data_IF_232264449373
#
_entry.id   IF_232264449373
#
_cell.length_a   1.000
_cell.length_b   1.000
_cell.length_c   1.000
_cell.angle_alpha   90.00
_cell.angle_beta   90.00
_cell.angle_gamma   90.00
#
_symmetry.space_group_name_H-M   'P 1'
#
loop_
_entity.id
_entity.type
_entity.pdbx_description
1 polymer ?
#
# COMPACT_ATOMS: atom_id res chain seq x y z
N UNK A 1 -5.25 20.62 -7.20
CA UNK A 1 -6.02 20.52 -5.28
C UNK A 1 -7.49 21.52 -4.89
N UNK A 2 -8.59 21.39 -5.29
CA UNK A 2 -9.32 22.14 -3.92
C UNK A 2 -8.59 21.48 -2.64
N UNK A 3 -8.12 22.21 -2.12
CA UNK A 3 -7.48 22.00 -0.98
C UNK A 3 -8.25 20.67 0.44
N UNK A 4 -8.03 19.88 1.21
CA UNK A 4 -8.98 19.35 2.33
C UNK A 4 -9.38 20.28 3.00
N UNK A 5 -10.76 21.15 2.42
CA UNK A 5 -10.83 21.88 3.32
C UNK A 5 -11.99 21.43 4.16
N UNK A 6 -11.45 21.00 5.50
CA UNK A 6 -11.85 20.86 6.63
C UNK A 6 -12.75 22.14 6.89
N UNK A 7 -14.06 21.76 7.70
CA UNK A 7 -14.89 22.57 8.22
C UNK A 7 -14.24 23.18 9.48
N UNK A 8 -12.99 23.23 10.00
CA UNK A 8 -12.80 23.63 11.35
C UNK A 8 -10.96 23.99 11.50
N UNK A 9 -10.01 24.37 12.18
CA UNK A 9 -9.28 24.90 12.37
C UNK A 9 -7.65 23.46 12.33
N UNK A 10 -7.21 23.32 11.96
CA UNK A 10 -6.20 22.15 11.79
C UNK A 10 -4.61 22.32 12.13
N UNK A 11 -3.78 21.85 12.83
CA UNK A 11 -2.63 22.51 13.08
C UNK A 11 -1.48 22.76 11.37
N UNK A 12 -0.90 23.42 11.24
CA UNK A 12 -0.11 23.70 9.85
C UNK A 12 1.24 22.95 10.24
N UNK A 13 1.70 22.19 8.88
CA UNK A 13 2.93 21.49 8.68
C UNK A 13 4.01 22.06 10.18
N UNK A 14 4.20 20.59 10.64
CA UNK A 14 5.60 21.07 11.53
C UNK A 14 5.18 21.65 13.14
N UNK A 15 3.74 21.60 13.30
CA UNK A 15 3.05 21.33 14.19
C UNK A 15 2.91 20.07 14.88
N UNK A 16 2.89 19.22 14.08
CA UNK A 16 2.62 17.46 14.31
C UNK A 16 4.18 17.01 13.80
N UNK A 17 5.06 16.30 14.20
CA UNK A 17 5.76 15.41 14.19
C UNK A 17 5.36 14.16 14.41
N UNK A 18 6.00 13.67 13.02
CA UNK A 18 5.38 11.73 13.06
C UNK A 18 6.90 11.36 12.89
N UNK A 19 7.29 10.48 13.90
CA UNK A 19 8.34 10.10 14.26
C UNK A 19 8.28 8.34 13.54
N UNK A 20 9.09 7.61 11.90
CA UNK A 20 8.67 6.39 11.46
C UNK A 20 8.38 5.35 12.38
N UNK A 21 7.20 4.74 11.74
CA UNK A 21 6.81 3.44 12.48
C UNK A 21 7.60 2.50 13.02
N UNK A 22 8.05 1.86 13.63
CA UNK A 22 8.93 0.78 14.11
C UNK A 22 8.55 -0.01 14.40
N UNK A 23 9.03 -1.41 14.20
CA UNK A 23 8.82 -2.95 13.65
C UNK A 23 9.69 -3.52 14.75
N UNK A 24 8.89 -4.51 15.86
CA UNK A 24 9.82 -5.18 17.16
C UNK A 24 10.00 -6.62 16.07
N UNK A 25 11.56 -6.74 16.00
CA UNK A 25 12.04 -8.00 15.11
C UNK A 25 12.94 -8.77 16.07
N UNK A 26 12.47 -10.16 16.76
CA UNK A 26 12.88 -10.69 17.87
C UNK A 26 13.12 -10.46 19.06
N UNK A 27 13.96 -9.18 19.40
CA UNK A 27 13.95 -8.13 20.40
C UNK A 27 14.62 -6.55 20.06
N UNK A 28 14.66 -6.59 18.77
CA UNK A 28 15.15 -5.04 18.68
C UNK A 28 14.00 -4.17 17.48
N UNK A 29 13.38 -3.16 18.09
CA UNK A 29 12.85 -2.08 17.61
C UNK A 29 13.72 -1.37 16.57
N UNK A 30 13.24 -1.45 15.36
CA UNK A 30 13.61 -0.98 13.59
C UNK A 30 13.05 -0.25 13.19
N UNK A 31 13.37 0.95 12.21
CA UNK A 31 12.02 1.42 11.20
C UNK A 31 11.29 0.44 10.47
N UNK A 32 9.69 0.59 10.64
CA UNK A 32 9.45 -0.65 9.67
C UNK A 32 9.39 0.02 8.24
N UNK A 33 10.01 -1.53 7.64
CA UNK A 33 10.23 -1.18 5.97
C UNK A 33 8.77 -1.24 5.18
N UNK A 34 9.56 -0.15 3.85
CA UNK A 34 8.18 -0.51 2.99
C UNK A 34 7.68 -1.86 2.40
N UNK A 35 8.61 -2.74 2.65
CA UNK A 35 7.87 -4.13 2.61
C UNK A 35 8.87 -5.07 3.56
N UNK A 36 8.21 -6.09 4.41
CA UNK A 36 8.08 -7.27 5.03
C UNK A 36 8.65 -8.58 4.14
N UNK A 37 10.10 -9.26 3.88
CA UNK A 37 10.68 -9.83 3.39
C UNK A 37 10.67 -10.83 4.08
N UNK A 38 10.14 -12.14 3.47
CA UNK A 38 9.63 -13.78 4.16
C UNK A 38 8.80 -13.42 5.09
N UNK A 39 7.73 -12.40 4.99
CA UNK A 39 6.37 -12.82 5.88
C UNK A 39 5.25 -13.66 6.11
N UNK A 40 5.41 -14.52 7.09
CA UNK A 40 4.15 -15.56 7.35
C UNK A 40 3.31 -15.25 7.84
N UNK A 41 1.81 -15.03 7.68
CA UNK A 41 0.65 -15.07 8.22
C UNK A 41 0.63 -15.38 9.90
N UNK A 42 1.33 -16.53 9.90
CA UNK A 42 1.24 -17.38 11.40
C UNK A 42 1.80 -16.38 12.46
N UNK A 43 2.70 -15.14 12.22
CA UNK A 43 3.47 -14.70 12.63
C UNK A 43 2.76 -13.05 12.93
N UNK A 44 2.49 -12.70 14.40
CA UNK A 44 2.10 -11.34 14.72
C UNK A 44 3.15 -10.05 14.49
N UNK A 45 2.71 -9.28 14.18
CA UNK A 45 3.96 -7.89 13.59
C UNK A 45 3.77 -6.87 15.20
N UNK A 46 4.48 -6.65 15.80
CA UNK A 46 4.56 -5.63 16.94
C UNK A 46 4.89 -4.84 16.65
N UNK A 47 4.43 -3.61 16.27
CA UNK A 47 4.52 -2.33 15.78
C UNK A 47 4.16 -0.79 16.79
N UNK A 48 5.42 0.22 16.53
CA UNK A 48 5.39 1.21 17.71
C UNK A 48 5.16 2.40 16.52
N UNK A 49 4.29 3.37 17.02
CA UNK A 49 4.64 4.59 16.47
C UNK A 49 4.50 5.57 17.69
N UNK A 50 5.51 6.47 17.72
CA UNK A 50 6.12 7.57 18.33
C UNK A 50 5.25 8.79 17.42
N UNK A 51 4.76 9.89 18.16
CA UNK A 51 4.19 11.33 17.57
C UNK A 51 4.30 12.70 18.51
N UNK A 52 5.10 13.48 18.33
CA UNK A 52 5.28 14.78 18.98
C UNK A 52 4.76 15.82 18.75
N UNK A 53 3.98 16.30 19.44
CA UNK A 53 3.07 17.80 19.11
C UNK A 53 3.65 19.15 19.83
N UNK A 54 4.24 20.10 18.85
CA UNK A 54 4.30 21.12 19.20
C UNK A 54 3.04 22.10 20.39
N UNK A 55 3.15 21.85 21.89
CA UNK A 55 1.56 22.39 22.24
C UNK A 55 1.85 23.13 22.40
N UNK A 56 2.27 24.86 22.53
CA UNK A 56 1.75 26.04 22.53
C UNK A 56 0.97 26.27 21.01
N UNK A 57 2.28 26.06 19.87
CA UNK A 57 1.55 26.02 18.11
C UNK A 57 0.42 25.57 18.07
N UNK A 58 0.03 24.14 18.80
CA UNK A 58 -1.06 23.17 18.29
C UNK A 58 -2.51 23.93 19.30
N UNK A 59 -2.24 24.43 20.39
CA UNK A 59 -3.93 25.01 20.91
C UNK A 59 -3.53 27.00 20.70
N UNK A 60 -2.00 26.98 19.79
CA UNK A 60 -2.34 28.41 18.97
C UNK A 60 -3.31 28.21 17.77
N UNK A 61 -2.58 27.61 17.07
CA UNK A 61 -3.81 27.14 15.73
C UNK A 61 -4.85 26.97 15.62
N UNK A 62 -5.44 25.35 16.64
CA UNK A 62 -6.28 24.59 16.68
C UNK A 62 -7.20 25.30 18.14
N UNK A 63 -7.18 25.64 18.40
CA UNK A 63 -8.18 26.08 20.02
C UNK A 63 -8.21 25.25 20.60
N UNK A 64 -7.78 23.65 20.70
CA UNK A 64 -7.42 22.60 21.37
C UNK A 64 -6.64 22.07 22.38
N UNK A 65 -6.80 22.04 23.31
CA UNK A 65 -6.12 21.79 24.29
C UNK A 65 -5.77 19.42 24.07
N UNK A 66 -4.34 19.30 24.66
CA UNK A 66 -3.97 17.83 24.58
C UNK A 66 -4.93 16.79 25.02
N UNK A 67 -5.53 17.32 25.96
CA UNK A 67 -6.74 16.56 26.58
C UNK A 67 -7.73 16.52 26.37
N UNK A 68 -8.12 17.12 24.60
CA UNK A 68 -9.16 16.76 23.69
C UNK A 68 -8.97 15.95 22.87
N UNK A 69 -7.90 15.65 22.23
CA UNK A 69 -7.63 15.01 21.71
C UNK A 69 -7.16 13.44 21.96
N UNK A 70 -6.66 12.55 21.10
CA UNK A 70 -5.62 10.99 20.98
C UNK A 70 -5.07 11.08 19.75
N UNK A 71 -4.32 10.05 20.46
CA UNK A 71 -3.85 9.51 18.78
C UNK A 71 -4.24 8.26 18.70
N UNK A 72 -4.87 8.28 17.61
CA UNK A 72 -5.63 6.81 17.23
C UNK A 72 -4.52 6.64 15.82
N UNK A 73 -4.19 5.06 16.35
CA UNK A 73 -3.92 4.09 14.83
C UNK A 73 -4.96 3.02 14.26
N UNK A 74 -4.98 3.09 13.25
CA UNK A 74 -6.19 2.60 12.67
C UNK A 74 -5.31 1.12 11.25
N UNK A 75 -5.56 0.12 11.41
CA UNK A 75 -4.74 -0.93 10.38
C UNK A 75 -5.72 -1.14 9.17
N UNK A 76 -5.94 -1.47 8.04
CA UNK A 76 -6.27 -2.43 6.86
C UNK A 76 -5.47 -2.80 5.92
N UNK A 77 -5.98 -4.41 6.10
CA UNK A 77 -5.42 -5.31 4.85
C UNK A 77 -5.67 -5.25 3.62
N UNK A 78 -5.34 -5.22 2.03
CA UNK A 78 -5.73 -4.82 1.20
C UNK A 78 -6.66 -5.89 0.48
N UNK A 79 -5.96 -7.47 1.45
CA UNK A 79 -6.57 -8.68 1.00
C UNK A 79 -7.82 -9.22 1.80
N UNK A 80 -7.71 -9.21 2.86
CA UNK A 80 -8.82 -9.92 3.66
C UNK A 80 -10.19 -8.58 3.50
N UNK A 81 -9.67 -7.31 3.91
CA UNK A 81 -10.63 -6.42 3.78
C UNK A 81 -10.72 -5.72 5.68
N UNK A 82 -10.03 -6.48 6.32
CA UNK A 82 -10.28 -6.60 7.77
C UNK A 82 -9.33 -5.26 8.20
N UNK A 83 -10.22 -4.37 8.83
CA UNK A 83 -10.04 -3.03 9.45
C UNK A 83 -10.07 -3.03 10.65
N UNK A 84 -9.06 -2.83 11.65
CA UNK A 84 -8.75 -2.54 13.18
C UNK A 84 -8.41 -1.45 13.64
N UNK A 85 -8.56 -1.31 14.86
CA UNK A 85 -7.47 -0.09 15.45
C UNK A 85 -7.24 -0.15 16.77
N UNK A 86 -6.13 0.02 17.03
CA UNK A 86 -6.11 0.33 18.76
C UNK A 86 -6.33 1.25 19.21
N UNK A 87 -6.39 0.82 20.83
CA UNK A 87 -7.00 1.70 22.06
C UNK A 87 -6.47 3.48 21.68
N UNK A 88 -7.26 4.41 21.82
CA UNK A 88 -7.00 5.75 21.68
C UNK A 88 -5.93 5.97 22.57
N UNK A 89 -4.47 6.56 22.47
CA UNK A 89 -3.68 7.09 23.30
C UNK A 89 -3.42 8.42 23.47
N UNK A 90 -3.65 8.72 24.87
CA UNK A 90 -3.38 10.17 24.84
C UNK A 90 -2.22 10.60 25.22
N UNK A 91 -1.96 12.16 24.79
CA UNK A 91 -0.67 12.74 24.60
C UNK A 91 -0.53 13.22 26.26
N UNK A 92 0.76 12.95 26.57
CA UNK A 92 1.70 13.15 27.17
C UNK A 92 1.42 15.02 27.83
N UNK A 93 1.82 15.50 29.57
CA UNK A 93 1.40 17.58 28.91
C UNK A 93 2.76 17.82 28.54
N UNK A 94 3.70 17.15 27.91
CA UNK A 94 4.90 17.99 26.75
C UNK A 94 4.71 17.53 25.17
N UNK A 95 3.64 16.70 25.00
CA UNK A 95 3.10 16.33 23.55
C UNK A 95 2.99 15.24 23.02
N UNK A 96 4.07 13.93 23.85
CA UNK A 96 4.08 13.16 23.20
C UNK A 96 3.46 11.58 22.96
N UNK A 97 3.33 11.19 22.62
CA UNK A 97 2.84 10.07 22.52
C UNK A 97 3.17 8.59 21.71
N UNK A 98 3.17 7.68 22.80
CA UNK A 98 3.42 6.24 21.78
C UNK A 98 2.28 5.28 22.17
N UNK A 99 2.33 4.67 20.66
CA UNK A 99 1.28 3.28 20.82
C UNK A 99 2.02 2.34 20.51
N UNK A 100 2.16 1.33 21.19
CA UNK A 100 2.26 -0.01 20.62
C UNK A 100 1.86 -1.00 20.47
N UNK A 101 1.17 -1.60 19.50
CA UNK A 101 0.22 -2.68 19.45
C UNK A 101 0.51 -3.61 18.62
N UNK A 102 -0.25 -4.96 18.38
CA UNK A 102 0.10 -6.20 18.20
C UNK A 102 -1.34 -5.95 16.72
N UNK A 103 -0.25 -6.49 15.43
CA UNK A 103 -1.27 -6.70 14.48
C UNK A 103 -1.37 -8.02 14.32
N UNK A 104 -2.44 -8.60 14.61
CA UNK A 104 -2.70 -10.32 14.60
C UNK A 104 -2.15 -10.64 13.27
N UNK A 105 -1.20 -11.39 12.64
CA UNK A 105 -0.53 -11.92 11.06
C UNK A 105 -1.71 -12.63 10.68
N UNK A 106 -2.15 -13.61 11.30
CA UNK A 106 -3.16 -14.43 10.34
C UNK A 106 -4.83 -13.11 9.76
N UNK A 107 -4.99 -12.07 10.25
CA UNK A 107 -5.61 -11.01 9.57
C UNK A 107 -5.21 -9.91 8.26
N UNK A 108 -3.66 -10.30 8.27
CA UNK A 108 -2.64 -9.59 7.39
C UNK A 108 -2.38 -9.97 7.21
N UNK A 109 -2.85 -9.54 5.23
CA UNK A 109 -2.02 -10.08 3.75
C UNK A 109 -1.97 -9.01 2.69
N UNK A 110 -1.42 -9.11 2.06
CA UNK A 110 -1.39 -7.79 1.19
C UNK A 110 -0.46 -6.92 1.01
N UNK A 111 -1.24 -5.78 1.24
CA UNK A 111 -0.68 -4.51 1.43
C UNK A 111 -1.51 -4.15 2.63
N UNK A 112 -0.55 -4.00 4.00
CA UNK A 112 -1.20 -3.22 4.93
C UNK A 112 -1.31 -2.03 4.70
N UNK A 113 -2.31 -0.95 5.24
CA UNK A 113 -1.85 0.10 5.01
C UNK A 113 -2.19 0.38 6.96
N UNK A 114 -1.17 1.23 7.80
CA UNK A 114 -1.20 2.02 8.39
C UNK A 114 -1.67 3.51 8.71
N UNK A 115 -3.10 3.73 9.24
CA UNK A 115 -3.40 5.21 9.28
C UNK A 115 -3.11 5.74 10.80
N UNK A 116 -2.02 6.77 11.16
CA UNK A 116 -2.27 7.46 11.97
C UNK A 116 -2.92 8.63 12.32
N UNK A 117 -3.77 9.07 13.34
CA UNK A 117 -4.63 10.12 13.45
C UNK A 117 -4.24 11.27 14.35
N UNK A 118 -4.60 12.33 14.70
CA UNK A 118 -4.76 13.07 15.68
C UNK A 118 -6.37 13.04 15.77
N UNK A 119 -6.78 12.55 16.61
CA UNK A 119 -8.60 13.21 16.77
C UNK A 119 -8.87 13.65 17.80
N UNK A 120 -10.22 14.51 17.94
CA UNK A 120 -10.69 14.61 18.66
C UNK A 120 -11.95 13.54 19.67
N UNK A 121 -11.35 13.74 20.93
CA UNK A 121 -12.48 12.53 21.68
C UNK A 121 -13.36 13.05 22.58
N UNK A 122 -12.94 14.48 22.58
CA UNK A 122 -13.80 15.17 24.06
C UNK A 122 -14.24 16.51 23.22
N UNK A 123 -15.16 16.89 23.42
CA UNK A 123 -15.86 18.20 22.54
C UNK A 123 -14.95 19.38 23.90
N UNK A 124 -14.41 20.62 23.19
CA UNK A 124 -13.74 21.61 23.79
C UNK A 124 -14.69 22.36 24.85
N UNK A 125 -14.44 22.57 26.19
CA UNK A 125 -15.29 23.20 26.94
C UNK A 125 -16.17 24.66 26.31
N UNK A 126 -15.68 25.15 25.28
CA UNK A 126 -16.09 26.61 24.93
C UNK A 126 -16.31 26.24 23.23
N UNK A 127 -16.79 26.81 22.70
CA UNK A 127 -17.09 27.21 21.36
C UNK A 127 -16.58 28.18 20.80
N UNK A 128 -15.29 28.17 20.14
CA UNK A 128 -14.08 28.61 19.33
C UNK A 128 -14.89 28.77 17.98
N UNK A 129 -15.00 30.28 17.17
CA UNK A 129 -15.20 29.98 15.35
C UNK A 129 -14.01 29.01 15.07
N UNK A 130 -14.43 28.01 14.66
CA UNK A 130 -13.64 26.86 13.50
C UNK A 130 -13.23 25.86 14.48
N UNK A 131 -13.17 26.09 15.73
CA UNK A 131 -12.68 24.75 16.26
C UNK A 131 -13.31 23.52 15.73
N UNK A 132 -12.62 22.56 15.90
CA UNK A 132 -13.40 20.58 16.21
C UNK A 132 -14.52 20.66 17.33
N UNK A 133 -15.59 20.46 17.03
CA UNK A 133 -16.59 20.31 18.03
C UNK A 133 -17.50 19.06 18.17
N UNK A 134 -17.01 17.93 16.74
CA UNK A 134 -17.02 16.88 16.98
C UNK A 134 -16.13 15.42 16.98
N UNK A 135 -16.49 14.62 17.96
CA UNK A 135 -15.61 13.62 18.77
C UNK A 135 -15.29 12.51 17.04
N UNK A 136 -14.04 12.65 16.73
CA UNK A 136 -13.82 11.86 15.46
C UNK A 136 -13.52 12.58 14.30
N UNK A 137 -13.29 14.02 15.03
CA UNK A 137 -12.80 14.93 13.72
C UNK A 137 -11.30 14.83 13.99
N UNK A 138 -10.95 14.47 12.27
CA UNK A 138 -9.81 14.71 12.45
C UNK A 138 -8.68 15.40 12.21
N UNK A 139 -7.55 15.71 13.11
CA UNK A 139 -6.84 17.36 12.73
C UNK A 139 -5.97 16.92 11.93
N UNK A 140 -4.76 15.80 12.38
CA UNK A 140 -3.60 15.66 11.69
C UNK A 140 -3.70 14.25 11.28
N UNK A 141 -3.06 13.81 9.95
CA UNK A 141 -3.11 12.33 9.34
C UNK A 141 -1.84 12.17 8.83
N UNK A 142 -1.25 10.61 9.09
CA UNK A 142 -0.21 10.00 8.35
C UNK A 142 -0.55 8.71 8.31
N UNK A 143 -0.23 8.17 6.89
CA UNK A 143 -0.65 7.50 6.17
C UNK A 143 0.67 6.42 5.55
N UNK A 144 0.85 5.19 6.37
CA UNK A 144 1.81 4.31 6.00
C UNK A 144 1.53 2.83 4.99
N UNK A 145 2.06 2.96 4.12
CA UNK A 145 1.68 1.26 3.28
C UNK A 145 2.82 0.38 3.90
N UNK A 146 2.78 -0.84 3.85
CA UNK A 146 4.03 -2.26 4.20
C UNK A 146 3.13 -2.80 3.30
N UNK A 147 4.58 -3.16 2.11
CA UNK A 147 3.82 -4.80 1.41
C UNK A 147 4.51 -5.72 2.50
N UNK A 148 3.51 -6.84 2.80
CA UNK A 148 3.33 -7.99 3.52
C UNK A 148 3.78 -9.40 3.14
N UNK A 149 3.22 -9.93 1.59
CA UNK A 149 3.44 -10.25 0.60
C UNK A 149 4.03 -9.60 -0.52
N UNK A 150 4.93 -10.94 -1.33
CA UNK A 150 4.99 -10.80 -2.56
C UNK A 150 4.35 -10.66 -3.69
N UNK A 151 4.36 -10.00 -5.14
CA UNK A 151 3.07 -9.96 -5.56
C UNK A 151 1.83 -10.70 -6.06
N UNK A 152 2.43 -11.82 -5.88
CA UNK A 152 1.81 -13.46 -6.09
C UNK A 152 0.22 -13.11 -5.28
N UNK A 153 0.14 -12.20 -4.27
CA UNK A 153 -0.80 -12.12 -3.27
C UNK A 153 -2.02 -11.00 -3.86
N UNK A 154 -0.96 -9.76 -4.51
CA UNK A 154 -1.62 -8.84 -5.04
C UNK A 154 -2.73 -8.87 -5.87
N UNK A 155 -2.61 -9.63 -6.02
CA UNK A 155 -4.03 -9.85 -7.30
C UNK A 155 -5.37 -10.91 -6.88
N UNK A 156 -6.43 -10.69 -6.99
CA UNK A 156 -7.35 -11.77 -7.13
C UNK A 156 -6.66 -13.32 -8.21
N UNK A 157 -6.55 -14.25 -7.50
CA UNK A 157 -5.90 -15.46 -8.67
C UNK A 157 -7.59 -16.45 -8.36
N UNK A 158 -7.31 -16.72 -10.02
CA UNK A 158 -8.55 -17.80 -10.40
C UNK A 158 -7.99 -18.96 -11.58
N UNK A 159 -8.32 -20.23 -10.97
CA UNK A 159 -7.81 -21.21 -11.93
C UNK A 159 -9.33 -21.24 -12.84
N UNK A 160 -8.78 -21.35 -14.08
CA UNK A 160 -10.20 -21.72 -15.08
C UNK A 160 -9.07 -22.56 -16.04
N UNK A 161 -10.26 -22.96 -17.17
CA UNK A 161 -9.72 -23.87 -18.34
C UNK A 161 -9.72 -22.87 -19.50
N UNK A 162 -8.46 -22.63 -20.10
CA UNK A 162 -8.63 -21.54 -21.18
C UNK A 162 -9.44 -22.29 -22.29
N UNK A 163 -9.56 -23.89 -22.59
CA UNK A 163 -10.03 -24.37 -23.23
C UNK A 163 -11.78 -24.10 -23.42
N UNK A 164 -12.21 -23.28 -23.08
CA UNK A 164 -13.30 -22.73 -22.74
C UNK A 164 -13.51 -21.24 -22.52
N UNK A 165 -12.43 -20.61 -23.18
CA UNK A 165 -12.21 -19.34 -23.25
C UNK A 165 -11.99 -18.79 -24.64
N UNK A 166 -11.93 -17.48 -24.68
CA UNK A 166 -11.37 -16.72 -25.91
C UNK A 166 -9.92 -16.89 -25.69
N UNK A 167 -9.17 -16.89 -24.59
CA UNK A 167 -7.83 -17.66 -23.74
C UNK A 167 -6.93 -18.39 -24.69
N UNK A 168 -5.87 -18.50 -25.24
CA UNK A 168 -4.86 -19.60 -26.04
C UNK A 168 -4.80 -20.55 -24.49
N UNK A 169 -5.45 -21.83 -25.19
CA UNK A 169 -5.31 -22.78 -24.41
C UNK A 169 -3.91 -23.56 -23.70
N UNK A 170 -2.52 -23.05 -24.79
CA UNK A 170 -1.66 -23.34 -24.27
C UNK A 170 -0.92 -22.31 -23.35
N UNK A 171 -1.63 -20.45 -23.28
CA UNK A 171 -0.92 -20.21 -22.32
C UNK A 171 -0.87 -20.60 -20.85
N UNK A 172 -0.28 -20.58 -19.46
CA UNK A 172 -0.54 -20.42 -18.44
C UNK A 172 -0.82 -19.80 -17.39
N UNK A 173 -0.76 -18.10 -18.11
CA UNK A 173 -1.95 -17.40 -17.17
C UNK A 173 -2.48 -16.17 -18.03
N UNK A 174 -3.44 -15.58 -17.73
CA UNK A 174 -3.55 -14.65 -17.83
C UNK A 174 -4.06 -13.02 -17.37
N UNK A 175 -3.30 -11.83 -17.37
CA UNK A 175 -3.82 -11.05 -16.20
C UNK A 175 -5.08 -10.11 -16.66
N UNK A 176 -6.58 -10.02 -16.59
CA UNK A 176 -7.50 -9.13 -16.95
C UNK A 176 -7.44 -7.53 -15.94
N UNK A 177 -7.28 -6.82 -17.09
CA UNK A 177 -6.73 -5.29 -16.59
C UNK A 177 -7.87 -4.45 -16.70
N UNK A 178 -8.04 -3.34 -16.60
CA UNK A 178 -8.69 -1.85 -16.88
C UNK A 178 -7.80 -0.84 -17.10
N UNK A 179 -8.36 -0.30 -18.17
CA UNK A 179 -8.12 1.38 -17.86
C UNK A 179 -9.00 2.56 -17.59
N UNK A 180 -9.83 2.21 -16.39
CA UNK A 180 -10.55 2.99 -16.23
C UNK A 180 -9.69 3.34 -14.61
N UNK A 181 -8.98 4.50 -14.66
CA UNK A 181 -8.35 4.38 -13.91
C UNK A 181 -8.71 5.30 -12.41
N UNK A 182 -10.04 5.17 -12.27
CA UNK A 182 -10.66 5.70 -11.16
C UNK A 182 -11.37 4.39 -10.61
N UNK A 183 -11.71 3.31 -10.87
CA UNK A 183 -12.00 2.15 -10.40
C UNK A 183 -10.85 1.80 -9.60
N UNK A 184 -11.70 0.68 -8.32
CA UNK A 184 -11.14 0.18 -7.72
C UNK A 184 -9.83 -0.68 -8.11
N UNK A 185 -8.73 -0.89 -7.75
CA UNK A 185 -7.73 -2.15 -8.65
C UNK A 185 -7.86 -3.13 -8.30
N UNK A 186 -7.98 -3.23 -7.01
CA UNK A 186 -9.02 -4.77 -6.94
C UNK A 186 -9.86 -5.46 -7.21
N UNK A 187 -10.84 -4.79 -7.71
CA UNK A 187 -11.66 -4.97 -8.15
C UNK A 187 -11.28 -5.38 -9.93
N UNK A 188 -10.84 -4.63 -10.18
CA UNK A 188 -10.97 -4.93 -11.89
C UNK A 188 -9.71 -5.31 -12.49
N UNK A 189 -8.43 -5.60 -11.72
CA UNK A 189 -7.17 -6.37 -12.02
C UNK A 189 -7.65 -8.01 -11.29
N UNK A 190 -7.30 -9.02 -12.17
CA UNK A 190 -7.51 -10.41 -11.61
C UNK A 190 -6.35 -11.00 -12.68
N UNK A 191 -5.65 -11.56 -11.83
CA UNK A 191 -4.86 -13.21 -12.43
C UNK A 191 -5.77 -14.51 -12.57
N UNK A 192 -5.78 -14.38 -14.22
CA UNK A 192 -6.26 -16.05 -14.39
C UNK A 192 -5.28 -17.01 -13.99
N UNK A 193 -5.23 -18.12 -13.72
CA UNK A 193 -4.66 -19.35 -14.06
C UNK A 193 -4.85 -20.61 -15.00
N UNK A 194 -4.75 -20.57 -16.04
CA UNK A 194 -5.01 -22.19 -16.47
C UNK A 194 -4.78 -23.45 -15.67
N UNK A 195 -5.78 -23.97 -15.66
CA UNK A 195 -6.15 -25.03 -15.04
C UNK A 195 -5.23 -26.38 -15.53
N UNK A 196 -4.81 -26.31 -16.69
CA UNK A 196 -4.19 -27.29 -17.73
C UNK A 196 -2.67 -27.05 -17.37
N UNK A 197 -1.97 -26.05 -16.67
CA UNK A 197 -0.78 -26.09 -16.27
C UNK A 197 -0.93 -26.55 -14.91
N UNK A 198 -0.28 -27.99 -14.77
CA UNK A 198 -0.66 -27.94 -13.08
C UNK A 198 1.09 -27.25 -12.65
N UNK A 199 1.63 -27.87 -12.72
CA UNK A 199 2.68 -27.18 -12.25
C UNK A 199 2.79 -25.72 -11.43
N UNK A 200 2.43 -24.85 -12.36
CA UNK A 200 1.78 -23.44 -12.01
C UNK A 200 0.81 -23.11 -11.02
N UNK A 201 -0.29 -24.23 -11.40
CA UNK A 201 -1.57 -23.86 -10.28
C UNK A 201 -0.53 -24.54 -8.98
N UNK A 202 -0.39 -25.67 -8.86
CA UNK A 202 0.65 -26.44 -7.58
C UNK A 202 1.11 -25.32 -6.68
N UNK A 203 2.28 -24.47 -7.65
CA UNK A 203 2.91 -23.65 -7.16
C UNK A 203 2.24 -22.27 -6.35
N UNK A 204 1.23 -21.94 -7.56
CA UNK A 204 0.47 -21.10 -6.57
C UNK A 204 -0.42 -21.30 -5.32
N UNK A 205 -1.08 -22.45 -5.40
CA UNK A 205 -1.72 -23.34 -4.38
C UNK A 205 -0.46 -23.42 -2.69
N UNK A 206 0.66 -23.69 -3.38
CA UNK A 206 1.72 -24.17 -2.31
C UNK A 206 2.42 -23.21 -2.01
N UNK A 207 2.32 -22.25 -2.19
CA UNK A 207 3.62 -21.15 -1.97
C UNK A 207 5.01 -20.99 -1.88
N UNK A 208 5.24 -21.78 -3.36
CA UNK A 208 6.80 -22.12 -3.72
C UNK A 208 7.26 -22.94 -2.99
N UNK A 209 7.08 -24.04 -2.27
CA UNK A 209 7.74 -24.86 -1.10
C UNK A 209 9.46 -25.73 -2.16
N UNK A 210 9.59 -25.85 -3.15
CA UNK A 210 10.74 -25.89 -3.64
C UNK A 210 11.22 -25.07 -4.62
N UNK A 211 12.12 -25.45 -5.06
CA UNK A 211 13.29 -24.08 -6.14
C UNK A 211 12.86 -24.05 -7.43
N UNK A 212 11.61 -25.21 -7.87
CA UNK A 212 11.13 -25.23 -9.41
C UNK A 212 9.91 -24.51 -8.84
N UNK A 213 9.06 -24.73 -8.14
CA UNK A 213 7.85 -23.73 -8.01
C UNK A 213 7.99 -22.51 -7.57
N UNK A 214 9.31 -22.45 -6.61
CA UNK A 214 9.80 -20.65 -6.23
C UNK A 214 9.89 -20.40 -7.85
N UNK A 215 10.70 -20.86 -8.98
CA UNK A 215 10.90 -20.16 -10.33
C UNK A 215 9.87 -19.67 -10.99
N UNK A 216 8.74 -20.81 -10.52
CA UNK A 216 7.57 -21.13 -11.45
C UNK A 216 6.56 -19.19 -11.06
N UNK A 217 6.71 -19.25 -9.78
CA UNK A 217 6.17 -18.14 -8.80
C UNK A 217 6.47 -16.66 -9.48
N UNK A 218 8.06 -17.07 -9.95
CA UNK A 218 8.88 -15.73 -9.77
C UNK A 218 8.94 -15.53 -11.26
N UNK A 219 8.72 -16.34 -12.27
CA UNK A 219 8.04 -16.00 -13.33
C UNK A 219 6.88 -15.24 -13.57
N UNK A 220 5.89 -16.20 -13.07
CA UNK A 220 4.84 -15.51 -12.96
C UNK A 220 4.85 -13.84 -12.40
N UNK A 221 5.26 -13.90 -11.18
CA UNK A 221 5.13 -12.11 -10.89
C UNK A 221 5.96 -11.68 -11.68
N UNK A 222 6.91 -11.65 -12.12
CA UNK A 222 7.88 -10.87 -13.41
C UNK A 222 7.15 -10.68 -14.61
N UNK A 223 6.11 -11.22 -14.98
CA UNK A 223 5.48 -11.47 -15.66
C UNK A 223 4.20 -10.30 -15.74
N UNK A 224 3.66 -10.52 -14.51
CA UNK A 224 2.42 -10.04 -14.47
C UNK A 224 2.86 -8.28 -14.01
N UNK A 225 3.88 -8.15 -13.19
CA UNK A 225 5.01 -6.84 -12.88
C UNK A 225 5.01 -6.07 -14.15
N UNK A 226 6.12 -6.68 -15.47
CA UNK A 226 6.06 -6.50 -16.48
C UNK A 226 5.23 -5.39 -17.41
N UNK A 227 3.95 -6.40 -17.21
CA UNK A 227 2.79 -6.02 -17.68
C UNK A 227 2.18 -5.05 -17.35
N UNK A 228 1.95 -4.68 -16.21
CA UNK A 228 1.90 -3.40 -15.39
C UNK A 228 2.38 -2.29 -15.48
N UNK A 229 3.27 -2.25 -15.60
CA UNK A 229 4.55 -1.36 -16.08
C UNK A 229 4.04 -0.86 -17.67
N UNK A 230 3.95 -2.14 -18.05
CA UNK A 230 3.77 -1.38 -19.36
C UNK A 230 2.82 -0.89 -19.64
N UNK A 231 1.57 -1.27 -18.97
CA UNK A 231 0.46 -0.58 -18.85
C UNK A 231 0.73 0.85 -18.53
N UNK A 232 0.93 1.12 -17.88
CA UNK A 232 1.48 2.37 -16.79
C UNK A 232 2.05 3.27 -18.00
N UNK A 233 3.21 2.69 -18.28
CA UNK A 233 4.09 3.37 -19.60
C UNK A 233 2.96 3.72 -20.76
N UNK A 234 2.12 2.78 -21.03
CA UNK A 234 0.76 3.41 -22.32
C UNK A 234 -0.27 4.49 -21.67
N UNK A 235 -0.41 4.27 -20.42
CA UNK A 235 -1.07 5.40 -20.07
C UNK A 235 -0.49 6.48 -19.52
N UNK A 236 0.43 6.78 -19.35
CA UNK A 236 1.84 7.80 -18.65
C UNK A 236 1.14 9.01 -18.99
N UNK A 237 0.59 9.28 -20.42
CA UNK A 237 -0.01 10.71 -20.37
C UNK A 237 -1.17 11.00 -19.57
N UNK A 238 -1.95 10.10 -19.68
CA UNK A 238 -3.68 9.85 -18.61
C UNK A 238 -3.33 10.00 -17.49
N UNK A 239 -2.36 9.39 -16.97
CA UNK A 239 -1.58 9.05 -15.06
C UNK A 239 -1.09 10.42 -14.82
N UNK A 240 -0.66 11.34 -16.12
CA UNK A 240 -0.39 12.92 -15.67
C UNK A 240 -1.22 13.95 -15.60
N UNK A 241 -2.44 13.61 -16.54
CA UNK A 241 -3.53 14.28 -16.20
C UNK A 241 -4.03 14.97 -14.74
N UNK A 242 -3.87 13.94 -13.63
CA UNK A 242 -3.74 14.32 -12.34
C UNK A 242 -2.55 14.05 -11.53
N UNK A 243 -2.70 15.38 -10.37
CA UNK A 243 -1.58 15.36 -9.19
C UNK A 243 -1.84 14.06 -8.58
N UNK A 244 -2.64 13.60 -8.25
CA UNK A 244 -3.04 12.85 -7.23
C UNK A 244 -4.72 11.64 -7.41
N UNK A 245 -4.10 10.52 -7.61
CA UNK A 245 -5.43 9.44 -7.62
C UNK A 245 -5.91 9.14 -6.08
N UNK A 246 -7.67 8.51 -6.58
CA UNK A 246 -8.01 8.19 -5.59
C UNK A 246 -7.03 6.59 -4.85
N UNK A 247 -6.97 6.39 -3.84
CA UNK A 247 -6.38 5.89 -2.79
C UNK A 247 -6.68 4.11 -3.44
N UNK A 248 -5.89 2.98 -3.81
CA UNK A 248 -6.12 2.02 -4.42
C UNK A 248 -6.78 2.00 -5.57
N UNK A 249 -6.99 3.00 -6.40
CA UNK A 249 -7.78 2.99 -8.01
C UNK A 249 -6.51 2.33 -8.84
N UNK A 250 -7.30 2.20 -10.00
CA UNK A 250 -6.02 1.56 -10.91
C UNK A 250 -5.27 2.64 -11.26
N UNK A 251 -5.47 4.03 -11.14
CA UNK A 251 -4.60 4.86 -11.60
C UNK A 251 -3.49 5.39 -10.21
N UNK A 252 -3.73 5.37 -8.88
CA UNK A 252 -2.82 5.12 -7.98
C UNK A 252 -1.97 4.17 -8.23
N UNK A 253 -2.42 3.14 -8.39
CA UNK A 253 -1.24 1.42 -8.58
C UNK A 253 -0.38 1.66 -9.70
N UNK A 254 -0.79 1.89 -10.99
CA UNK A 254 -0.20 2.47 -12.12
C UNK A 254 1.25 3.17 -12.06
N UNK A 255 -0.11 4.81 -11.48
CA UNK A 255 1.22 5.68 -11.13
C UNK A 255 2.42 5.53 -10.58
N UNK A 256 2.26 5.18 -8.97
CA UNK A 256 3.15 4.42 -8.23
C UNK A 256 4.05 3.36 -9.16
N UNK A 257 3.49 2.79 -9.47
CA UNK A 257 4.72 2.03 -10.73
C UNK A 257 5.12 1.84 -11.37
N UNK A 258 5.25 3.53 -12.08
CA UNK A 258 5.94 4.17 -13.29
C UNK A 258 6.71 5.14 -12.41
N UNK A 259 6.41 5.60 -11.47
CA UNK A 259 7.23 6.68 -10.39
C UNK A 259 8.27 5.73 -9.66
N UNK A 260 8.23 4.45 -9.52
CA UNK A 260 8.96 3.53 -8.55
C UNK A 260 10.13 2.58 -9.55
N UNK A 261 9.97 3.07 -11.11
CA UNK A 261 10.26 2.75 -12.24
C UNK A 261 11.82 3.80 -12.41
N UNK A 262 12.75 2.94 -12.63
CA UNK A 262 14.27 3.68 -13.28
C UNK A 262 13.81 3.82 -14.74
N UNK A 263 12.63 3.46 -15.31
CA UNK A 263 12.72 3.55 -16.51
C UNK A 263 12.39 5.07 -17.41
N UNK A 264 13.08 5.45 -18.08
CA UNK A 264 12.90 6.89 -19.00
C UNK A 264 12.42 7.06 -20.31
N UNK A 265 11.64 6.07 -20.63
CA UNK A 265 11.12 5.81 -22.47
C UNK A 265 9.79 6.38 -22.20
N UNK A 266 9.99 7.14 -22.97
CA UNK A 266 8.79 8.01 -23.61
C UNK A 266 7.60 7.74 -24.78
N UNK A 267 7.60 6.64 -24.91
CA UNK A 267 7.09 6.19 -25.88
C UNK A 267 6.65 4.50 -26.51
N UNK A 268 5.97 4.42 -26.71
CA UNK A 268 5.70 2.83 -26.91
C UNK A 268 6.87 2.29 -28.46
N UNK A 269 7.59 1.26 -28.06
CA UNK A 269 9.05 0.90 -28.61
C UNK A 269 8.57 0.97 -30.57
N UNK A 270 9.51 1.27 -31.14
CA UNK A 270 9.71 0.96 -32.13
C UNK A 270 9.70 -0.19 -32.63
N UNK A 271 9.88 -1.13 -33.74
CA UNK A 271 9.89 -2.59 -34.18
C UNK A 271 11.28 -2.70 -33.91
N UNK A 272 12.13 -1.64 -34.44
CA UNK A 272 13.58 -2.01 -34.00
C UNK A 272 14.37 -1.73 -32.51
N UNK A 273 13.57 -0.89 -31.34
CA UNK A 273 13.57 -0.66 -30.18
C UNK A 273 12.78 -1.79 -29.32
N UNK A 274 12.17 -3.04 -29.57
CA UNK A 274 11.54 -3.44 -29.09
C UNK A 274 12.44 -4.66 -28.15
N UNK A 275 13.61 -5.43 -28.77
CA UNK A 275 14.66 -5.88 -27.94
C UNK A 275 14.96 -5.40 -26.74
N UNK A 276 15.29 -4.10 -26.85
CA UNK A 276 15.75 -3.11 -25.82
C UNK A 276 15.02 -2.79 -24.67
N UNK A 277 13.80 -2.37 -25.65
CA UNK A 277 12.63 -2.16 -24.19
C UNK A 277 12.32 -3.38 -23.14
N UNK A 278 12.27 -4.57 -23.80
CA UNK A 278 11.78 -5.63 -23.75
C UNK A 278 13.29 -6.27 -22.34
N UNK A 279 14.23 -5.55 -22.42
CA UNK A 279 15.17 -5.99 -21.44
C UNK A 279 15.58 -4.71 -20.47
N UNK A 280 15.11 -3.35 -20.92
CA UNK A 280 15.13 -2.66 -20.38
C UNK A 280 13.68 -2.49 -19.03
N UNK A 281 12.59 -2.58 -19.49
CA UNK A 281 11.12 -3.53 -18.06
C UNK A 281 11.91 -4.52 -17.60
N UNK A 282 12.62 -5.76 -18.31
CA UNK A 282 13.03 -6.92 -17.29
C UNK A 282 13.56 -6.23 -16.15
N UNK A 283 14.71 -5.73 -17.01
CA UNK A 283 15.86 -4.71 -15.48
C UNK A 283 14.87 -4.02 -14.22
N UNK A 284 14.24 -3.25 -14.85
CA UNK A 284 13.09 -2.17 -13.83
C UNK A 284 12.63 -3.11 -13.00
N UNK A 285 11.67 -4.23 -13.57
CA UNK A 285 10.86 -5.02 -12.65
C UNK A 285 11.70 -5.55 -11.80
N UNK A 286 12.69 -6.50 -11.89
CA UNK A 286 13.77 -6.76 -10.90
C UNK A 286 14.45 -5.95 -9.91
N UNK A 287 14.68 -4.65 -10.26
CA UNK A 287 15.35 -3.56 -9.36
C UNK A 287 14.71 -3.10 -8.33
N UNK A 288 12.98 -3.09 -8.67
CA UNK A 288 12.07 -3.25 -7.98
C UNK A 288 11.53 -4.37 -6.81
N UNK A 289 12.78 -5.56 -6.70
CA UNK A 289 12.41 -6.32 -5.94
C UNK A 289 11.26 -7.93 -6.60
N UNK A 290 11.11 -7.76 -7.59
CA UNK A 290 10.15 -8.68 -8.13
C UNK A 290 11.30 -9.43 -9.47
N UNK A 291 10.65 -10.98 -9.12
CA UNK A 291 10.76 -11.80 -9.79
C UNK A 291 12.72 -12.53 -9.25
N UNK A 292 13.24 -13.22 -10.39
CA UNK A 292 14.73 -13.98 -10.02
C UNK A 292 15.41 -12.83 -9.28
N UNK A 293 16.14 -12.65 -8.82
CA UNK A 293 17.19 -11.67 -8.27
C UNK A 293 18.98 -12.69 -8.45
N UNK A 294 19.78 -11.54 -8.77
CA UNK A 294 20.97 -12.22 -9.14
C UNK A 294 21.47 -12.15 -7.96
N UNK A 295 22.23 -13.49 -6.84
CA UNK A 295 23.05 -13.41 -6.13
C UNK A 295 24.27 -13.17 -6.11
#
# INVERSE_FOLDING_TARGET
MPADVRPYLVPSPGTVAWEPWMLLDATEWSPLPDAVDGWDPGTDLRTARRVQIDVDRFVQETGLHLGDVALIISWTSSTTGMTEAAPPVRFDPLGAAVLDTVLVGERLSGILTLRSTISLVHPPTGRGVGVAAIPGSVLAEHVQRVVLESMSSMFPVHEIDFTHTRLSPTASWHLETSTDLIAPFYGTFRVLINKRDRELTAAVARGGKDKRQQALLDELQSGVAALLLELALHLRTDLSEREEWPPDSVGDVLARTLAASPLSVVTPPSPGDLADFRTQVSGAIRNLGRGRMFL
#
